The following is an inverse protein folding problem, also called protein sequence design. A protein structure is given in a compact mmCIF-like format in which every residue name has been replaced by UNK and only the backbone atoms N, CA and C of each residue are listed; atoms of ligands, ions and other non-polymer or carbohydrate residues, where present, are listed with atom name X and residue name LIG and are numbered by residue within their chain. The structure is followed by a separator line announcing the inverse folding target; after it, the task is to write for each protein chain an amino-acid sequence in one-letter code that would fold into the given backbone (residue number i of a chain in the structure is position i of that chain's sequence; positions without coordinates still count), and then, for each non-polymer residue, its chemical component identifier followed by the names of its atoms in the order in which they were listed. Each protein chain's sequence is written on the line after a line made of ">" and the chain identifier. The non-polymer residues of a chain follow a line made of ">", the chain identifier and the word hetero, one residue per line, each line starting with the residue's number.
data_IF_986947501667
#
_entry.id   IF_986947501667
#
_cell.length_a   1.000
_cell.length_b   1.000
_cell.length_c   1.000
_cell.angle_alpha   90.00
_cell.angle_beta   90.00
_cell.angle_gamma   90.00
#
_symmetry.space_group_name_H-M   'P 1'
#
loop_
_entity.id
_entity.type
_entity.pdbx_description
1 polymer ?
#
# COMPACT_ATOMS: atom_id res chain seq x y z
N UNK A 1 0.26 -11.29 -4.31
CA UNK A 1 0.69 -11.97 -3.32
C UNK A 1 0.14 -11.37 -2.03
N UNK A 2 -0.09 -12.49 -0.93
CA UNK A 2 -0.39 -12.48 -0.14
C UNK A 2 0.70 -12.62 1.40
N UNK A 3 0.82 -11.63 1.61
CA UNK A 3 1.37 -12.32 2.63
C UNK A 3 1.04 -12.82 3.93
N UNK A 4 1.59 -13.93 4.65
CA UNK A 4 1.04 -14.59 5.47
C UNK A 4 1.72 -15.16 6.87
N UNK A 5 1.33 -14.60 8.53
CA UNK A 5 1.93 -14.74 9.07
C UNK A 5 0.80 -14.85 10.37
N UNK A 6 0.93 -16.56 10.60
CA UNK A 6 -0.10 -16.97 11.67
C UNK A 6 -1.55 -16.37 11.47
N UNK A 7 -1.62 -16.90 10.15
CA UNK A 7 -3.13 -16.63 9.49
C UNK A 7 -4.24 -17.57 8.74
N UNK A 8 -4.11 -18.50 9.34
CA UNK A 8 -4.75 -19.43 9.52
C UNK A 8 -6.53 -19.34 9.46
N UNK A 9 -6.45 -18.37 10.60
CA UNK A 9 -8.05 -18.04 10.66
C UNK A 9 -8.58 -17.00 9.46
N UNK A 10 -8.26 -16.91 8.64
CA UNK A 10 -8.33 -15.62 7.34
C UNK A 10 -8.07 -15.96 6.03
N UNK A 11 -7.07 -16.46 5.82
CA UNK A 11 -6.46 -16.66 4.71
C UNK A 11 -6.99 -17.32 3.61
N UNK A 12 -7.94 -18.15 4.10
CA UNK A 12 -8.61 -18.98 2.92
C UNK A 12 -9.79 -18.41 2.59
N UNK A 13 -10.05 -17.52 2.93
CA UNK A 13 -11.05 -16.52 2.51
C UNK A 13 -10.71 -16.03 1.43
N UNK A 14 -9.73 -15.28 2.18
CA UNK A 14 -8.56 -14.23 0.90
C UNK A 14 -8.36 -15.40 -0.52
N UNK A 15 -7.72 -16.33 -0.14
CA UNK A 15 -7.08 -16.96 -1.58
C UNK A 15 -8.46 -17.61 -1.89
N UNK A 16 -9.41 -18.29 -1.68
CA UNK A 16 -10.92 -18.71 -2.56
C UNK A 16 -11.29 -17.10 -3.15
N UNK A 17 -11.37 -16.05 -2.34
CA UNK A 17 -11.61 -14.71 -3.07
C UNK A 17 -10.68 -14.42 -4.54
N UNK A 18 -9.67 -14.93 -4.16
CA UNK A 18 -8.74 -15.09 -5.42
C UNK A 18 -8.75 -15.91 -6.82
N UNK A 19 -8.90 -17.17 -6.14
CA UNK A 19 -8.92 -18.25 -7.24
C UNK A 19 -10.41 -18.04 -8.09
N UNK A 20 -11.59 -17.29 -7.92
CA UNK A 20 -12.04 -17.25 -9.23
C UNK A 20 -11.51 -16.36 -10.34
N UNK A 21 -10.37 -15.86 -10.54
CA UNK A 21 -9.54 -15.09 -11.53
C UNK A 21 -8.91 -16.29 -12.62
N UNK A 22 -9.29 -17.85 -11.96
CA UNK A 22 -9.01 -18.78 -12.82
C UNK A 22 -6.81 -18.64 -13.53
N UNK A 23 -6.94 -19.23 -14.42
CA UNK A 23 -5.48 -19.24 -15.01
C UNK A 23 -5.13 -17.77 -15.61
N UNK A 24 -5.85 -16.64 -15.20
CA UNK A 24 -4.94 -15.59 -15.73
C UNK A 24 -4.56 -15.00 -14.79
N UNK A 25 -4.21 -15.48 -13.51
CA UNK A 25 -3.82 -15.14 -12.73
C UNK A 25 -2.99 -16.14 -11.56
N UNK A 26 -2.00 -15.73 -11.04
CA UNK A 26 -0.81 -16.38 -10.48
C UNK A 26 -1.77 -15.93 -8.91
N UNK A 27 -1.33 -17.11 -7.70
CA UNK A 27 -1.50 -16.31 -6.44
C UNK A 27 -0.49 -16.81 -5.45
N UNK A 28 0.93 -16.08 -5.43
CA UNK A 28 1.99 -16.06 -4.49
C UNK A 28 1.87 -16.21 -2.97
N UNK A 29 1.11 -17.16 -2.40
CA UNK A 29 0.92 -17.02 -1.01
C UNK A 29 2.47 -17.21 -0.09
N UNK A 30 2.68 -16.34 0.46
CA UNK A 30 4.09 -15.99 1.18
C UNK A 30 3.80 -16.46 2.66
N UNK A 31 4.59 -17.19 2.91
CA UNK A 31 4.35 -17.84 4.74
C UNK A 31 6.06 -16.90 5.23
N UNK A 32 5.31 -16.14 5.76
CA UNK A 32 6.83 -14.88 6.48
C UNK A 32 6.90 -15.88 7.90
N UNK A 33 7.21 -17.01 7.78
CA UNK A 33 7.90 -18.07 8.72
C UNK A 33 7.01 -18.41 9.87
N UNK A 34 5.49 -18.87 9.70
CA UNK A 34 4.33 -18.80 10.74
C UNK A 34 4.58 -20.41 11.40
N UNK A 35 4.72 -20.13 13.18
CA UNK A 35 4.79 -21.28 13.33
C UNK A 35 4.41 -21.81 15.07
N UNK A 36 3.04 -20.68 14.93
CA UNK A 36 1.63 -20.54 15.83
C UNK A 36 0.43 -21.33 15.43
N UNK A 37 0.26 -21.64 14.18
CA UNK A 37 -0.79 -22.29 13.63
C UNK A 37 -0.74 -22.75 12.26
N UNK A 38 -1.33 -23.19 11.99
CA UNK A 38 -1.53 -24.56 10.55
C UNK A 38 -1.30 -22.95 9.15
N UNK A 39 -0.67 -21.85 9.04
CA UNK A 39 -0.38 -21.35 7.61
C UNK A 39 0.52 -21.95 6.77
N UNK A 40 1.77 -22.26 7.08
CA UNK A 40 2.29 -23.21 6.06
C UNK A 40 1.77 -24.38 5.78
N UNK A 41 0.95 -25.35 6.12
CA UNK A 41 0.25 -26.69 5.64
C UNK A 41 -1.01 -26.05 5.25
N UNK A 42 -1.71 -25.22 5.32
CA UNK A 42 -2.97 -24.04 4.43
C UNK A 42 -2.43 -23.35 3.10
N UNK A 43 -1.11 -22.87 2.77
CA UNK A 43 -0.73 -22.55 1.74
C UNK A 43 -0.02 -23.46 0.82
N UNK A 44 0.58 -25.20 1.59
CA UNK A 44 1.01 -26.09 0.70
C UNK A 44 -0.71 -27.02 0.45
N UNK A 45 -1.43 -26.98 0.92
CA UNK A 45 -2.82 -27.62 0.49
C UNK A 45 -3.23 -26.59 -0.83
N UNK A 46 -3.26 -25.61 -0.82
CA UNK A 46 -4.07 -25.06 -1.96
C UNK A 46 -2.95 -24.66 -3.46
N UNK A 47 -1.73 -25.27 -3.11
CA UNK A 47 -0.69 -25.52 -4.03
C UNK A 47 -0.64 -26.82 -4.31
N UNK A 48 -1.38 -27.46 -3.71
CA UNK A 48 -1.35 -28.91 -4.21
C UNK A 48 -2.62 -29.05 -5.08
N UNK A 49 -3.86 -28.64 -4.64
CA UNK A 49 -5.11 -28.32 -4.76
C UNK A 49 -5.36 -27.58 -6.36
N UNK A 50 -4.33 -26.32 -6.58
CA UNK A 50 -4.26 -25.49 -7.42
C UNK A 50 -3.02 -24.88 -8.11
N UNK A 51 -2.03 -26.14 -8.79
CA UNK A 51 -0.95 -26.42 -8.99
C UNK A 51 -0.14 -25.25 -9.84
N UNK A 52 -1.16 -24.97 -11.27
CA UNK A 52 -1.10 -23.95 -12.13
C UNK A 52 -0.97 -22.55 -11.64
N UNK A 53 -1.86 -21.83 -10.54
CA UNK A 53 -2.75 -20.40 -10.16
C UNK A 53 -2.28 -20.84 -8.66
N UNK A 54 -1.69 -21.32 -7.49
CA UNK A 54 -1.23 -20.72 -6.43
C UNK A 54 0.03 -21.65 -6.51
N UNK A 55 0.87 -21.05 -5.65
CA UNK A 55 2.74 -21.13 -5.12
C UNK A 55 2.15 -20.47 -4.21
N UNK A 56 3.35 -21.76 -3.09
CA UNK A 56 3.33 -21.27 -1.68
C UNK A 56 5.13 -21.45 -1.51
N UNK A 57 5.05 -20.16 -0.99
CA UNK A 57 6.89 -19.76 -0.71
C UNK A 57 7.08 -20.15 0.73
N UNK A 58 7.90 -20.29 1.71
CA UNK A 58 7.92 -20.32 2.78
C UNK A 58 9.26 -19.71 2.96
N UNK A 59 9.10 -18.78 4.01
CA UNK A 59 10.53 -17.74 4.05
C UNK A 59 11.16 -17.36 5.92
N UNK A 60 12.02 -17.65 6.34
CA UNK A 60 12.19 -16.92 7.50
C UNK A 60 11.56 -15.45 7.98
N UNK A 61 11.03 -15.47 9.03
CA UNK A 61 10.41 -14.13 9.35
C UNK A 61 11.33 -13.39 9.24
N UNK A 62 10.44 -12.40 8.24
CA UNK A 62 11.70 -10.70 7.72
C UNK A 62 10.19 -9.66 8.21
N UNK A 63 8.72 -9.80 8.45
CA UNK A 63 7.93 -9.13 8.37
C UNK A 63 7.60 -8.55 7.29
N UNK A 64 5.84 -8.05 7.22
CA UNK A 64 5.25 -7.70 6.14
C UNK A 64 6.03 -7.35 4.76
N UNK A 65 6.91 -6.52 4.94
CA UNK A 65 7.64 -5.79 3.61
C UNK A 65 8.75 -6.93 3.25
N UNK A 66 9.18 -7.43 3.80
CA UNK A 66 10.26 -8.71 3.68
C UNK A 66 9.34 -9.99 2.60
N UNK A 67 8.13 -10.35 3.06
CA UNK A 67 7.15 -10.90 2.52
C UNK A 67 6.53 -10.48 1.25
N UNK A 68 6.34 -9.10 1.22
CA UNK A 68 5.70 -7.99 -0.17
C UNK A 68 6.84 -8.43 -0.84
N UNK A 69 8.48 -7.99 -0.48
CA UNK A 69 9.35 -8.19 -1.12
C UNK A 69 9.98 -9.57 -2.23
N UNK A 70 9.43 -10.71 -1.51
CA UNK A 70 9.47 -12.13 -1.67
C UNK A 70 8.63 -12.29 -2.94
N UNK A 71 7.30 -11.61 -2.81
CA UNK A 71 6.07 -11.36 -3.83
C UNK A 71 6.38 -11.10 -5.18
N UNK A 72 7.08 -9.67 -4.65
CA UNK A 72 7.56 -9.11 -6.01
C UNK A 72 8.72 -9.45 -6.85
N UNK A 73 9.49 -10.18 -5.97
CA UNK A 73 10.72 -11.05 -6.57
C UNK A 73 10.56 -12.30 -7.64
N UNK A 74 9.31 -12.84 -7.33
CA UNK A 74 8.92 -14.85 -7.56
C UNK A 74 7.25 -14.19 -8.71
N UNK A 75 6.93 -13.05 -8.75
CA UNK A 75 5.99 -12.83 -9.77
C UNK A 75 6.22 -12.61 -11.34
N UNK A 76 5.36 -13.79 -12.03
CA UNK A 76 6.27 -13.81 -13.18
C UNK A 76 4.61 -12.95 -14.03
N UNK A 77 3.34 -12.96 -13.65
CA UNK A 77 2.42 -12.12 -13.80
C UNK A 77 2.79 -10.36 -14.81
N UNK A 78 2.41 -10.42 -15.55
CA UNK A 78 2.06 -8.59 -16.04
C UNK A 78 2.41 -7.66 -15.16
N UNK A 79 1.02 -7.82 -14.01
CA UNK A 79 0.57 -6.86 -13.25
C UNK A 79 0.54 -7.77 -11.83
N UNK A 80 1.13 -6.67 -10.77
CA UNK A 80 1.10 -7.27 -9.50
C UNK A 80 0.42 -6.64 -8.45
N UNK A 81 -0.16 -7.53 -7.81
CA UNK A 81 -1.23 -6.86 -6.55
C UNK A 81 -0.88 -7.72 -5.26
N UNK A 82 -0.73 -6.50 -4.03
CA UNK A 82 -0.87 -7.03 -2.55
C UNK A 82 -2.27 -7.39 -2.19
N UNK A 83 -2.73 -8.56 -1.32
CA UNK A 83 -3.58 -8.62 -0.73
C UNK A 83 -3.34 -8.79 0.74
N UNK A 84 -3.70 -8.28 1.39
CA UNK A 84 -3.37 -8.98 3.02
C UNK A 84 -4.34 -10.22 3.55
N UNK A 85 -3.73 -11.09 3.99
CA UNK A 85 -4.15 -12.26 3.96
C UNK A 85 -5.45 -11.92 4.79
N UNK A 86 -5.61 -11.46 5.80
CA UNK A 86 -7.41 -11.00 6.82
C UNK A 86 -8.21 -10.16 5.57
N UNK A 87 -7.87 -9.66 4.47
CA UNK A 87 -8.47 -9.32 3.53
C UNK A 87 -8.92 -10.23 2.61
N UNK A 88 -10.05 -9.70 1.51
CA UNK A 88 -10.42 -10.48 0.21
C UNK A 88 -11.19 -9.61 -0.89
N UNK A 89 -11.03 -9.51 -1.94
CA UNK A 89 -11.66 -8.72 -3.04
C UNK A 89 -12.94 -9.23 -3.46
N UNK A 90 -13.53 -8.51 -4.12
CA UNK A 90 -15.44 -8.58 -4.35
C UNK A 90 -15.45 -9.38 -5.72
N UNK A 91 -15.79 -10.06 -6.01
CA UNK A 91 -15.58 -11.35 -7.20
C UNK A 91 -16.18 -10.64 -8.96
N UNK A 92 -16.82 -9.93 -8.47
CA UNK A 92 -17.57 -9.01 -9.96
C UNK A 92 -16.72 -8.06 -10.11
N UNK A 93 -15.96 -7.16 -9.34
CA UNK A 93 -15.48 -6.43 -9.50
C UNK A 93 -14.07 -6.73 -9.93
N UNK A 94 -13.70 -8.30 -9.48
CA UNK A 94 -12.32 -8.75 -9.91
C UNK A 94 -12.48 -9.03 -11.46
N UNK A 95 -13.55 -9.13 -11.87
CA UNK A 95 -13.61 -9.84 -13.31
C UNK A 95 -13.53 -8.36 -14.25
N UNK A 96 -14.45 -7.41 -13.91
CA UNK A 96 -14.04 -6.26 -14.27
C UNK A 96 -12.50 -5.94 -14.84
N UNK A 97 -11.82 -5.75 -13.56
CA UNK A 97 -9.86 -5.48 -13.02
C UNK A 97 -9.63 -6.38 -13.99
N UNK A 98 -9.53 -7.35 -14.22
CA UNK A 98 -8.99 -8.94 -15.37
C UNK A 98 -9.41 -8.51 -16.53
N UNK A 99 -10.48 -8.07 -16.94
CA UNK A 99 -11.41 -7.92 -18.52
C UNK A 99 -10.30 -6.28 -18.64
N UNK A 100 -10.28 -5.48 -17.68
CA UNK A 100 -9.82 -4.13 -18.17
C UNK A 100 -8.37 -4.30 -18.63
N UNK A 101 -7.47 -5.24 -17.54
CA UNK A 101 -6.21 -5.20 -17.60
C UNK A 101 -5.73 -6.03 -19.04
N UNK A 102 -7.04 -7.18 -19.11
CA UNK A 102 -6.69 -7.67 -20.71
C UNK A 102 -6.36 -6.97 -22.07
N UNK A 103 -7.53 -6.03 -21.82
CA UNK A 103 -7.64 -5.03 -23.03
C UNK A 103 -6.58 -4.31 -23.12
N UNK A 104 -6.02 -3.49 -21.85
CA UNK A 104 -4.93 -2.78 -22.07
C UNK A 104 -3.69 -3.38 -22.15
N UNK A 105 -3.22 -4.84 -21.75
CA UNK A 105 -2.07 -5.83 -21.94
C UNK A 105 -1.82 -5.60 -23.51
N UNK A 106 -2.96 -5.87 -24.48
CA UNK A 106 -2.86 -5.70 -26.21
C UNK A 106 -3.13 -4.37 -26.50
N UNK A 107 -2.50 -3.13 -25.91
CA UNK A 107 -2.86 -2.04 -26.26
C UNK A 107 -1.41 -1.51 -26.79
N UNK A 108 -1.50 -0.57 -27.83
CA UNK A 108 0.07 0.15 -27.73
C UNK A 108 0.45 1.32 -26.48
N UNK A 109 -0.06 1.24 -25.57
CA UNK A 109 0.86 1.71 -24.21
C UNK A 109 0.40 0.92 -22.79
N UNK A 110 2.05 0.94 -22.65
CA UNK A 110 1.98 0.00 -21.34
C UNK A 110 1.32 0.73 -20.07
N UNK A 111 0.31 0.21 -19.64
CA UNK A 111 0.05 0.68 -18.07
C UNK A 111 1.13 0.38 -17.31
N UNK A 112 1.31 1.28 -16.05
CA UNK A 112 1.94 1.04 -15.15
C UNK A 112 1.88 1.00 -14.00
N UNK A 113 0.39 1.41 -13.52
CA UNK A 113 -0.59 1.37 -12.30
C UNK A 113 -2.12 1.36 -12.61
N UNK A 114 -2.29 0.37 -12.41
CA UNK A 114 -4.42 0.74 -12.27
C UNK A 114 -4.68 0.95 -10.69
N UNK A 115 -5.67 1.76 -10.81
CA UNK A 115 -6.14 2.23 -9.52
C UNK A 115 -7.64 1.84 -9.60
N UNK A 116 -8.15 1.53 -8.49
CA UNK A 116 -9.36 0.80 -7.93
C UNK A 116 -10.44 1.61 -6.63
N UNK A 117 -11.34 1.26 -6.44
CA UNK A 117 -11.45 1.42 -4.86
C UNK A 117 -11.36 0.76 -3.94
N UNK A 118 -11.36 0.80 -2.29
CA UNK A 118 -11.57 -0.07 -1.41
C UNK A 118 -12.53 0.17 -0.45
N UNK A 119 -13.25 -1.18 0.10
CA UNK A 119 -14.12 -0.72 1.54
C UNK A 119 -13.80 -1.04 2.55
N UNK A 120 -14.21 -0.01 3.60
CA UNK A 120 -14.11 -0.57 4.79
C UNK A 120 -15.09 -1.84 5.39
N UNK A 121 -14.97 -2.80 5.41
CA UNK A 121 -15.22 -4.05 6.52
C UNK A 121 -15.45 -4.46 7.14
N UNK A 122 -16.46 -3.49 8.10
CA UNK A 122 -16.60 -3.92 9.73
C UNK A 122 -17.40 -4.62 10.16
N UNK A 123 -17.44 -5.81 10.80
CA UNK A 123 -17.72 -6.79 11.30
C UNK A 123 -18.79 -5.89 12.30
N UNK A 124 -20.47 -6.45 12.10
CA UNK A 124 -21.63 -5.82 12.97
C UNK A 124 -21.82 -4.50 12.32
N UNK A 125 -21.48 -3.75 11.23
CA UNK A 125 -21.68 -2.53 10.59
C UNK A 125 -22.26 -2.18 8.89
N UNK A 126 -23.90 -1.90 8.69
CA UNK A 126 -24.35 -2.36 8.10
C UNK A 126 -23.95 -1.49 6.63
N UNK A 127 -23.37 -0.34 7.58
CA UNK A 127 -23.42 0.94 6.38
C UNK A 127 -21.79 0.94 6.55
N UNK A 128 -21.00 0.40 4.70
CA UNK A 128 -19.62 0.45 4.19
C UNK A 128 -19.40 1.95 4.13
N UNK A 129 -18.09 2.47 4.47
CA UNK A 129 -17.37 3.56 3.85
C UNK A 129 -16.45 3.03 2.69
N UNK A 130 -16.35 3.54 1.59
CA UNK A 130 -16.13 3.28 -0.04
C UNK A 130 -15.22 4.24 0.15
N UNK A 131 -13.49 3.93 -0.10
CA UNK A 131 -12.71 4.94 -0.35
C UNK A 131 -12.41 4.78 -2.14
N UNK A 132 -12.90 6.16 -2.78
CA UNK A 132 -13.34 6.43 -4.15
C UNK A 132 -12.82 7.71 -4.89
N UNK A 133 -12.22 7.57 -5.94
CA UNK A 133 -11.37 8.56 -6.53
C UNK A 133 -12.14 9.16 -8.05
N UNK A 134 -13.27 8.96 -8.15
CA UNK A 134 -13.84 9.85 -9.14
C UNK A 134 -14.04 11.11 -9.54
N UNK A 135 -13.96 11.91 -8.48
CA UNK A 135 -13.82 13.33 -8.51
C UNK A 135 -12.24 13.72 -8.44
N UNK A 136 -10.95 13.07 -8.44
CA UNK A 136 -9.50 13.48 -8.51
C UNK A 136 -9.21 12.69 -9.84
N UNK A 137 -9.31 11.50 -10.37
CA UNK A 137 -8.72 10.69 -11.55
C UNK A 137 -9.66 10.20 -12.36
N UNK A 138 -9.55 10.66 -13.79
CA UNK A 138 -9.83 10.05 -15.22
C UNK A 138 -10.38 8.65 -15.01
N UNK A 139 -11.74 8.86 -14.96
CA UNK A 139 -12.66 7.30 -15.11
C UNK A 139 -12.28 6.80 -16.44
N UNK A 140 -11.95 5.52 -16.19
CA UNK A 140 -12.19 4.67 -17.46
C UNK A 140 -11.22 4.90 -18.98
N UNK A 141 -10.59 5.51 -18.41
CA UNK A 141 -9.36 5.73 -19.73
C UNK A 141 -7.68 5.84 -19.06
N UNK A 142 -7.00 5.77 -19.95
CA UNK A 142 -5.49 6.05 -19.64
C UNK A 142 -5.37 7.37 -19.74
N UNK A 143 -4.83 7.81 -18.12
CA UNK A 143 -4.25 9.34 -17.74
C UNK A 143 -2.45 8.89 -17.03
N UNK A 144 -2.13 10.73 -17.29
CA UNK A 144 -0.88 10.49 -16.34
C UNK A 144 -0.83 11.53 -15.45
N UNK A 145 -0.15 11.99 -14.58
CA UNK A 145 -0.54 12.81 -13.52
C UNK A 145 -0.74 13.96 -13.83
N UNK A 146 -0.68 14.61 -15.10
CA UNK A 146 -0.89 16.15 -15.78
C UNK A 146 -2.74 16.35 -15.54
N UNK A 147 -2.86 14.80 -15.80
CA UNK A 147 -4.44 14.82 -16.10
C UNK A 147 -5.35 14.92 -14.99
N UNK A 148 -4.78 14.60 -13.91
CA UNK A 148 -5.18 14.42 -12.32
C UNK A 148 -5.53 15.69 -11.63
N UNK A 149 -6.98 15.90 -10.75
CA UNK A 149 -6.95 16.67 -10.66
C UNK A 149 -6.57 16.86 -8.82
N UNK A 150 -6.98 17.97 -8.50
CA UNK A 150 -6.30 18.37 -7.40
C UNK A 150 -6.55 16.86 -5.54
N UNK A 151 -5.37 16.42 -5.19
CA UNK A 151 -5.76 15.68 -4.30
C UNK A 151 -6.45 16.55 -3.27
N UNK A 152 -7.36 16.52 -2.68
CA UNK A 152 -8.29 16.83 -1.40
C UNK A 152 -6.93 16.46 -0.02
N UNK A 153 -6.63 17.77 0.51
CA UNK A 153 -6.03 17.39 2.04
C UNK A 153 -6.71 16.39 2.89
N UNK A 154 -5.89 15.22 3.06
CA UNK A 154 -6.25 13.86 3.74
C UNK A 154 -6.74 12.65 3.35
N UNK A 155 -6.62 13.30 1.68
CA UNK A 155 -6.86 11.66 0.63
C UNK A 155 -5.68 11.33 0.09
N UNK A 156 -5.19 10.19 -0.06
CA UNK A 156 -4.18 9.56 -0.49
C UNK A 156 -4.32 8.26 -1.01
N UNK A 157 -3.52 7.67 -2.21
CA UNK A 157 -3.54 6.35 -2.81
C UNK A 157 -3.27 5.31 -2.03
N UNK A 158 -3.89 4.14 -1.21
CA UNK A 158 -3.36 3.44 -0.38
C UNK A 158 -3.03 1.96 -1.38
N UNK A 159 -2.68 1.45 -0.63
CA UNK A 159 -1.85 -0.27 -0.94
C UNK A 159 -3.03 -0.65 -1.34
N UNK A 160 -4.40 -1.04 -1.09
CA UNK A 160 -5.45 -1.56 -1.24
C UNK A 160 -5.67 -1.83 -2.53
N UNK A 161 -5.75 0.24 -3.09
CA UNK A 161 -6.14 0.36 -4.27
C UNK A 161 -4.91 0.24 -5.74
N UNK A 162 -4.13 0.11 -5.33
CA UNK A 162 -3.43 -0.38 -6.51
C UNK A 162 -2.30 -1.63 -7.00
N UNK A 163 -2.95 -1.85 -8.11
CA UNK A 163 -2.08 -2.68 -8.87
C UNK A 163 -1.12 -2.17 -10.25
N UNK A 164 -0.08 -2.58 -9.87
CA UNK A 164 1.18 -2.25 -10.50
C UNK A 164 1.80 -2.95 -11.85
N UNK A 165 2.29 -2.27 -12.63
CA UNK A 165 3.03 -3.16 -13.29
C UNK A 165 4.25 -4.27 -12.92
N UNK A 166 4.31 -5.16 -12.48
CA UNK A 166 5.35 -5.99 -12.00
C UNK A 166 6.67 -5.98 -12.41
N UNK A 167 7.10 -5.52 -13.89
CA UNK A 167 8.32 -5.48 -14.00
C UNK A 167 8.67 -3.51 -13.71
N UNK A 168 7.89 -2.63 -13.53
CA UNK A 168 7.81 -1.07 -12.75
C UNK A 168 8.30 -1.89 -11.42
N UNK A 169 7.90 -2.64 -10.77
CA UNK A 169 8.29 -2.91 -9.20
C UNK A 169 9.37 -3.82 -9.37
N UNK A 170 9.86 -4.50 -9.90
CA UNK A 170 11.06 -5.17 -10.02
C UNK A 170 12.36 -4.21 -10.37
N UNK A 171 12.22 -3.16 -11.00
CA UNK A 171 13.00 -2.54 -12.24
C UNK A 171 13.43 -0.88 -10.97
N UNK A 172 12.56 -0.44 -10.35
CA UNK A 172 11.97 0.61 -9.91
C UNK A 172 13.27 0.45 -8.64
N UNK A 173 13.81 -0.16 -7.84
CA UNK A 173 14.79 -0.47 -7.01
C UNK A 173 14.03 -0.30 -5.72
N UNK A 174 12.84 -0.71 -5.28
CA UNK A 174 11.97 -0.48 -4.18
C UNK A 174 12.60 -1.77 -3.58
N UNK A 175 12.72 -1.81 -2.14
CA UNK A 175 13.11 -2.40 -1.23
C UNK A 175 12.40 -2.28 0.40
N UNK A 176 11.42 -2.65 0.87
CA UNK A 176 10.57 -2.64 1.84
C UNK A 176 11.54 -3.33 3.57
N UNK A 177 11.76 -2.04 3.89
CA UNK A 177 12.44 -2.39 5.55
C UNK A 177 11.81 -3.78 5.75
N UNK A 178 12.58 -4.40 6.77
CA UNK A 178 12.27 -5.99 7.23
C UNK A 178 12.00 -5.75 9.05
N UNK A 179 11.21 -6.01 9.31
CA UNK A 179 10.60 -6.06 10.78
C UNK A 179 10.28 -4.63 11.26
N UNK A 180 9.39 -4.14 10.09
CA UNK A 180 9.17 -2.61 10.12
C UNK A 180 7.75 -3.23 9.89
N UNK A 181 6.34 -2.19 10.40
CA UNK A 181 5.01 -1.79 10.39
C UNK A 181 5.41 -0.64 9.29
N UNK A 182 3.97 -0.98 8.86
CA UNK A 182 3.08 0.78 7.64
C UNK A 182 4.06 0.61 6.79
N UNK A 183 4.96 -0.39 6.48
CA UNK A 183 5.69 -0.46 5.01
C UNK A 183 5.00 -0.27 3.61
N UNK A 184 3.72 -0.56 3.80
CA UNK A 184 2.48 -0.28 2.57
C UNK A 184 2.55 1.68 2.05
N UNK A 185 3.02 2.57 2.59
CA UNK A 185 2.92 3.54 2.48
C UNK A 185 4.20 3.49 1.87
N UNK A 186 5.90 3.13 1.43
CA UNK A 186 6.46 2.96 1.27
C UNK A 186 6.31 1.97 -0.64
N UNK A 187 5.12 1.19 0.02
CA UNK A 187 5.24 0.35 -1.09
C UNK A 187 4.38 1.30 -2.82
N UNK A 188 3.58 1.87 -1.94
CA UNK A 188 2.88 2.66 -2.97
C UNK A 188 4.10 4.28 -3.04
N UNK A 189 4.57 5.05 -2.46
CA UNK A 189 5.02 6.09 -2.75
C UNK A 189 6.68 6.05 -3.46
N UNK A 190 7.59 5.19 -2.83
CA UNK A 190 8.84 4.95 -4.24
C UNK A 190 8.08 4.86 -5.49
N UNK A 191 7.60 3.63 -6.23
CA UNK A 191 6.95 3.77 -7.37
C UNK A 191 6.60 4.69 -7.81
N UNK A 192 6.17 5.50 -7.18
CA UNK A 192 5.30 6.58 -8.03
C UNK A 192 6.35 7.54 -8.82
N UNK A 193 7.37 7.94 -8.91
CA UNK A 193 8.22 8.54 -10.09
C UNK A 193 8.60 7.41 -11.23
N UNK A 194 8.19 6.58 -11.11
CA UNK A 194 8.52 5.73 -12.45
C UNK A 194 6.65 5.31 -12.75
N UNK A 195 5.74 5.65 -12.57
CA UNK A 195 4.42 5.57 -12.79
C UNK A 195 4.22 6.79 -14.11
N UNK A 196 4.04 6.43 -15.33
CA UNK A 196 3.52 7.32 -16.63
C UNK A 196 2.19 7.19 -16.68
N UNK A 197 1.85 6.42 -16.90
CA UNK A 197 0.40 5.56 -17.10
C UNK A 197 -0.32 4.97 -16.46
N UNK A 198 -1.53 5.26 -16.19
CA UNK A 198 -2.42 5.10 -15.57
C UNK A 198 -4.01 4.81 -16.03
N UNK A 199 -4.55 3.93 -15.16
CA UNK A 199 -5.90 3.65 -15.31
C UNK A 199 -6.75 3.57 -13.64
N UNK A 200 -7.85 4.05 -13.52
CA UNK A 200 -8.73 4.51 -12.83
C UNK A 200 -10.75 3.55 -13.10
N UNK A 201 -10.17 2.73 -12.79
CA UNK A 201 -11.14 1.89 -12.86
C UNK A 201 -12.44 1.56 -11.12
N UNK A 202 -13.59 2.34 -11.46
CA UNK A 202 -14.40 3.33 -10.56
C UNK A 202 -15.08 1.69 -10.10
N UNK A 203 -14.52 0.90 -9.47
CA UNK A 203 -15.24 -0.16 -9.10
C UNK A 203 -14.65 -0.94 -7.47
N UNK A 204 -15.73 -1.35 -6.82
CA UNK A 204 -15.38 -1.62 -5.23
C UNK A 204 -15.24 -3.18 -5.38
N UNK A 205 -13.53 -2.81 -5.02
CA UNK A 205 -12.89 -4.21 -5.33
C UNK A 205 -12.43 -4.61 -4.51
N UNK A 206 -11.59 -4.35 -3.64
CA UNK A 206 -10.82 -4.68 -2.20
C UNK A 206 -11.58 -4.40 -1.22
N UNK A 207 -11.47 -5.56 -0.40
CA UNK A 207 -12.62 -5.77 0.93
C UNK A 207 -11.79 -5.47 2.60
N UNK A 208 -11.45 -4.24 2.92
CA UNK A 208 -9.85 -3.73 3.96
C UNK A 208 -10.83 -4.17 5.68
N UNK A 209 -10.66 -5.57 6.01
CA UNK A 209 -11.73 -5.88 7.30
C UNK A 209 -10.59 -5.36 8.32
N UNK A 210 -11.67 -4.43 9.09
CA UNK A 210 -11.54 -3.77 10.36
C UNK A 210 -11.93 -4.14 11.49
N UNK A 211 -11.73 -3.57 12.72
CA UNK A 211 -12.29 -3.68 13.78
C UNK A 211 -11.82 -4.21 15.02
N UNK A 212 -10.82 -5.46 14.42
CA UNK A 212 -10.19 -6.21 15.52
C UNK A 212 -8.97 -5.17 16.29
N UNK A 213 -8.68 -5.56 17.83
CA UNK A 213 -8.05 -4.83 18.85
C UNK A 213 -6.72 -5.25 18.40
N UNK A 214 -5.99 -6.23 18.01
CA UNK A 214 -4.73 -6.42 17.36
C UNK A 214 -4.24 -6.18 15.89
N UNK A 215 -4.94 -5.28 15.44
CA UNK A 215 -5.34 -4.65 14.21
C UNK A 215 -3.78 -3.34 14.53
N UNK A 216 -2.89 -3.81 13.13
CA UNK A 216 -1.76 -2.60 12.82
C UNK A 216 -2.32 -1.04 13.17
N UNK A 217 -3.86 -1.01 12.38
CA UNK A 217 -4.17 0.67 12.54
C UNK A 217 -4.90 0.71 13.85
N UNK A 218 -4.97 0.02 14.28
CA UNK A 218 -5.83 0.33 16.34
C UNK A 218 -4.55 0.97 17.01
N UNK A 219 -4.85 2.31 17.37
CA UNK A 219 -4.30 3.52 17.83
C UNK A 219 -3.08 2.80 18.95
N UNK A 220 -3.93 2.65 20.00
CA UNK A 220 -2.95 1.81 20.96
C UNK A 220 -2.07 0.99 20.29
N UNK A 221 -1.92 0.23 19.40
CA UNK A 221 -1.19 -0.82 18.61
C UNK A 221 0.15 0.42 17.95
N UNK A 222 -0.72 0.77 17.38
CA UNK A 222 -0.11 2.24 16.51
C UNK A 222 0.81 3.06 17.24
N UNK A 223 0.60 3.62 18.60
CA UNK A 223 1.37 4.19 19.76
C UNK A 223 2.70 3.03 19.86
N UNK A 224 2.44 1.88 20.28
CA UNK A 224 3.66 0.88 20.92
C UNK A 224 4.39 0.72 19.34
N UNK A 225 4.34 0.86 18.85
CA UNK A 225 4.86 0.79 17.24
C UNK A 225 5.21 1.71 16.78
N UNK A 226 5.33 2.93 17.33
CA UNK A 226 5.56 4.62 17.23
C UNK A 226 6.78 4.83 16.69
N UNK A 227 7.99 3.82 16.41
CA UNK A 227 9.55 3.82 16.23
C UNK A 227 9.08 3.62 14.62
N UNK A 228 8.69 2.74 14.48
CA UNK A 228 8.92 1.73 13.31
C UNK A 228 7.64 2.90 12.40
N UNK A 229 6.94 3.61 12.65
CA UNK A 229 6.22 4.39 11.90
C UNK A 229 7.04 5.61 11.53
N UNK A 230 8.01 6.45 12.65
CA UNK A 230 8.84 7.38 12.86
C UNK A 230 10.14 6.91 11.11
N UNK A 231 10.56 5.69 11.49
CA UNK A 231 11.22 4.89 10.37
C UNK A 231 10.99 4.93 9.14
N UNK A 232 9.50 4.67 9.03
CA UNK A 232 8.83 4.69 7.81
C UNK A 232 8.91 6.45 7.12
N UNK A 233 8.63 6.93 7.99
CA UNK A 233 8.57 8.56 7.90
C UNK A 233 9.66 9.13 7.33
N UNK A 234 10.64 8.75 8.41
CA UNK A 234 12.24 9.01 8.06
C UNK A 234 12.69 8.81 6.28
N UNK A 235 12.61 7.27 6.09
CA UNK A 235 12.59 6.96 4.91
C UNK A 235 11.49 7.45 3.65
N UNK A 236 10.55 7.88 3.72
CA UNK A 236 9.58 8.51 3.17
C UNK A 236 10.33 10.27 2.83
N UNK A 237 10.93 10.66 3.71
CA UNK A 237 11.69 12.16 3.79
C UNK A 237 12.72 11.92 2.98
N UNK A 238 13.79 11.11 3.19
CA UNK A 238 15.05 10.98 2.68
C UNK A 238 14.66 10.07 0.71
N UNK A 239 14.10 9.66 0.42
CA UNK A 239 13.54 9.48 -0.87
C UNK A 239 12.46 10.33 -1.21
N UNK A 240 12.20 11.34 -0.82
CA UNK A 240 11.14 12.62 -1.73
C UNK A 240 12.25 13.58 -1.77
N UNK A 241 13.60 13.43 -0.88
CA UNK A 241 14.65 14.66 -0.95
C UNK A 241 15.64 14.40 -1.96
N UNK A 242 15.87 13.12 -2.17
CA UNK A 242 16.92 12.43 -3.04
C UNK A 242 16.39 12.55 -4.43
N UNK A 243 15.28 12.24 -5.10
CA UNK A 243 14.19 12.61 -5.56
C UNK A 243 13.74 13.63 -6.04
N UNK A 244 13.93 14.49 -5.73
CA UNK A 244 12.98 15.81 -6.14
C UNK A 244 13.64 16.40 -7.10
N UNK A 245 14.83 16.65 -7.64
CA UNK A 245 15.25 16.79 -8.90
C UNK A 245 14.53 16.63 -10.02
N UNK A 246 14.35 15.04 -9.96
CA UNK A 246 13.71 14.66 -10.71
C UNK A 246 12.15 15.08 -11.03
N UNK A 247 11.79 14.76 -9.64
CA UNK A 247 9.98 15.49 -9.53
C UNK A 247 9.57 16.20 -9.86
N UNK A 248 10.21 17.77 -9.42
CA UNK A 248 10.02 19.20 -9.66
C UNK A 248 9.74 19.27 -11.15
N UNK A 249 10.07 18.19 -12.50
CA UNK A 249 9.93 18.32 -13.53
C UNK A 249 8.32 17.92 -13.88
N UNK A 250 7.61 17.18 -12.79
CA UNK A 250 6.31 16.57 -12.93
C UNK A 250 5.79 17.58 -11.44
N UNK A 251 5.56 18.27 -12.05
CA UNK A 251 4.57 18.83 -11.15
C UNK A 251 3.57 18.89 -10.18
N UNK A 252 2.66 18.03 -10.39
CA UNK A 252 1.71 17.52 -10.22
C UNK A 252 1.66 16.07 -9.17
N UNK A 253 2.87 15.30 -9.95
CA UNK A 253 3.56 14.23 -9.16
C UNK A 253 4.09 14.73 -7.87
N UNK A 254 4.95 15.88 -8.38
CA UNK A 254 5.40 16.62 -6.67
C UNK A 254 4.78 16.50 -5.67
N UNK A 255 3.58 17.23 -6.00
CA UNK A 255 2.53 18.35 -5.46
C UNK A 255 1.71 16.99 -4.71
N UNK A 256 1.68 15.57 -5.04
CA UNK A 256 1.09 14.44 -4.84
C UNK A 256 1.52 14.15 -3.76
N UNK A 257 3.08 13.55 -3.96
CA UNK A 257 4.15 13.22 -2.70
C UNK A 257 4.55 13.62 -1.49
N UNK A 258 4.56 15.49 -1.81
CA UNK A 258 4.58 16.22 -1.22
C UNK A 258 3.65 16.54 0.22
N UNK A 259 2.17 16.11 -0.56
CA UNK A 259 0.81 16.11 0.46
C UNK A 259 0.68 14.64 0.81
N UNK A 260 0.47 13.49 0.48
CA UNK A 260 1.55 12.25 0.99
C UNK A 260 2.15 12.42 1.89
N UNK A 261 3.28 12.72 2.24
CA UNK A 261 4.51 12.54 3.33
C UNK A 261 3.85 13.74 4.17
N UNK A 262 3.03 14.86 3.97
CA UNK A 262 2.58 15.97 4.78
C UNK A 262 1.73 15.19 5.68
N UNK A 263 0.24 14.12 5.20
CA UNK A 263 -0.47 12.89 5.97
C UNK A 263 0.45 12.47 6.85
N UNK A 264 1.60 11.50 6.55
CA UNK A 264 2.10 10.73 7.64
C UNK A 264 2.79 11.67 8.49
N UNK A 265 3.44 12.79 8.41
CA UNK A 265 4.21 13.46 8.90
C UNK A 265 3.02 13.88 10.40
N UNK A 266 1.97 14.25 10.33
CA UNK A 266 0.83 14.65 10.77
C UNK A 266 0.22 13.29 11.36
N UNK A 267 0.32 12.20 10.79
CA UNK A 267 -0.14 11.12 11.46
C UNK A 267 0.46 10.73 12.73
N UNK A 268 2.19 10.73 12.49
CA UNK A 268 3.25 10.42 13.45
C UNK A 268 3.01 11.73 14.35
N UNK A 269 2.80 12.78 14.16
CA UNK A 269 2.44 13.78 15.19
C UNK A 269 1.60 13.68 16.26
N UNK A 270 0.33 13.76 15.61
CA UNK A 270 -0.83 13.20 16.17
C UNK A 270 -0.76 12.14 17.32
N UNK A 271 0.11 11.12 16.84
CA UNK A 271 0.01 9.14 17.55
C UNK A 271 1.04 10.06 18.79
N UNK A 272 1.62 10.53 18.59
CA UNK A 272 3.48 10.53 19.48
C UNK A 272 2.60 12.00 20.65
N UNK A 273 1.80 13.04 19.90
CA UNK A 273 0.76 13.61 20.97
C UNK A 273 -0.17 13.21 22.09
N UNK A 274 -0.75 11.80 21.13
CA UNK A 274 -1.79 11.46 22.13
C UNK A 274 -1.24 10.27 22.72
N UNK A 275 0.09 10.23 22.54
CA UNK A 275 0.71 9.08 23.93
C UNK A 275 0.66 9.59 25.30
N UNK A 276 0.85 11.37 25.08
CA UNK A 276 0.97 11.74 26.78
C UNK A 276 1.94 11.47 27.04
N UNK A 277 3.27 11.25 26.86
CA UNK A 277 4.42 10.56 27.08
C UNK A 277 5.33 11.81 26.48
N UNK A 278 6.67 12.45 27.43
CA UNK A 278 7.56 13.21 27.28
C UNK A 278 8.32 13.13 26.32
N UNK A 279 9.17 11.84 26.58
CA UNK A 279 9.98 10.86 25.53
C UNK A 279 9.09 11.20 23.80
N UNK A 280 7.79 10.48 23.89
CA UNK A 280 7.21 10.89 22.78
C UNK A 280 7.12 12.15 22.14
N UNK A 281 6.72 13.07 23.18
CA UNK A 281 7.08 15.04 22.08
C UNK A 281 8.63 15.08 21.99
N UNK A 282 9.49 14.67 22.78
CA UNK A 282 10.89 14.75 22.42
C UNK A 282 10.89 14.26 20.95
N UNK A 283 10.63 12.85 20.35
CA UNK A 283 10.59 12.04 19.06
C UNK A 283 10.22 13.04 18.17
N UNK A 284 8.97 13.83 18.67
CA UNK A 284 8.07 14.43 17.69
C UNK A 284 9.26 15.58 17.29
N UNK A 285 9.46 16.62 18.21
CA UNK A 285 10.39 17.57 17.88
C UNK A 285 11.92 17.55 16.68
N UNK A 286 12.37 15.72 17.17
CA UNK A 286 13.37 15.25 16.53
C UNK A 286 13.10 15.07 15.00
N UNK A 287 11.72 14.23 15.01
CA UNK A 287 11.29 14.09 13.51
C UNK A 287 11.02 15.20 12.85
N UNK A 288 10.75 16.63 12.98
CA UNK A 288 10.30 17.90 12.37
C UNK A 288 12.00 18.32 12.79
N UNK A 289 12.85 18.27 12.85
CA UNK A 289 14.26 18.81 13.27
C UNK A 289 15.04 18.22 11.70
N UNK A 290 14.08 16.76 11.97
CA UNK A 290 15.37 15.97 10.86
C UNK A 290 14.48 16.30 9.59
N UNK A 291 13.33 16.35 9.66
CA UNK A 291 12.94 17.01 8.05
C UNK A 291 13.30 18.36 7.68
N UNK A 292 13.98 19.09 9.04
CA UNK A 292 14.15 20.57 8.74
C UNK A 292 15.81 20.22 8.18
N UNK A 293 16.87 19.31 8.66
CA UNK A 293 17.80 19.21 8.24
C UNK A 293 17.78 18.67 6.70
N UNK A 294 17.00 17.79 6.17
CA UNK A 294 17.16 17.01 4.92
C UNK A 294 16.78 18.39 4.18
N UNK A 295 15.31 19.22 4.28
CA UNK A 295 15.27 19.90 3.33
C UNK A 295 14.32 21.42 3.98
N UNK A 296 14.94 22.56 4.52
CA UNK A 296 14.75 23.73 5.24
C UNK A 296 13.50 24.24 4.14
N UNK A 297 12.97 24.25 3.14
CA UNK A 297 11.78 24.22 1.78
C UNK A 297 10.86 23.68 2.21
N UNK A 298 10.75 22.39 2.63
CA UNK A 298 9.84 21.36 2.57
C UNK A 298 9.05 21.56 3.91
N UNK A 299 10.25 21.62 4.80
CA UNK A 299 10.02 21.73 6.37
C UNK A 299 9.21 23.52 6.55
N UNK A 300 9.45 24.41 5.85
CA UNK A 300 8.10 25.29 5.92
C UNK A 300 7.53 25.13 5.55
N UNK A 301 7.58 24.41 4.19
CA UNK A 301 5.98 24.48 3.47
C UNK A 301 4.94 23.66 4.44
N UNK A 302 5.59 22.43 5.22
CA UNK A 302 4.36 21.83 5.99
C UNK A 302 4.28 22.46 6.96
N UNK A 303 5.07 23.00 8.02
CA UNK A 303 4.80 23.68 9.00
C UNK A 303 4.40 25.21 9.10
N UNK A 304 4.05 25.87 7.62
CA UNK A 304 3.13 26.67 7.64
C UNK A 304 1.61 26.50 6.51
N UNK A 305 1.32 24.89 6.41
CA UNK A 305 0.36 24.26 6.34
C UNK A 305 -0.47 24.74 6.77
N UNK A 306 -1.86 23.91 6.21
CA UNK A 306 -3.27 23.73 7.48
C UNK A 306 -2.77 22.65 8.17
N UNK A 307 -1.93 21.43 8.09
CA UNK A 307 -2.04 20.83 8.74
C UNK A 307 -0.80 20.73 10.04
N UNK A 308 -0.16 21.61 9.25
CA UNK A 308 1.46 22.11 10.49
C UNK A 308 0.84 22.79 11.54
N UNK A 309 0.08 23.97 10.90
CA UNK A 309 -0.44 25.16 12.28
C UNK A 309 -0.90 24.36 13.49
N UNK A 310 -1.50 23.02 13.34
CA UNK A 310 -2.09 22.14 14.36
C UNK A 310 -1.50 21.36 14.76
N UNK A 311 -0.21 21.89 14.85
CA UNK A 311 0.78 20.51 15.43
C UNK A 311 2.26 21.38 15.81
#
# INVERSE_FOLDING_TARGET
>A
AIPCYNSEKYMRKCIDSLLVGGEDVEILIVDDGSTKDRTAEIADEYEAQFPTIVRAIHKENGGHGSAVNTGIANATGLYFKVVDSDDWVKQDAYFKILDTLRELAGGGQALDMLISNYVYEKEGESRKKVIQYRHILPVERMFTWKDCHHFIKGHYILMHSVIFRTKLLQECGLKLPEHTFYVDNLYVFEPLPYVKNMYYLDVNFYRYYIGRQDQSVNETVMISRIDQQIRVTKLMIDYLVAKKQELVKNRRLYQYMRNYLEIIMTVSSVLLIRSGTQEHLDKKKELWEYLKSKDKRLYLWMRNGIMGGTM
#
